data_IF_379452901415
#
_entry.id   IF_379452901415
#
_cell.length_a   1.000
_cell.length_b   1.000
_cell.length_c   1.000
_cell.angle_alpha   90.00
_cell.angle_beta   90.00
_cell.angle_gamma   90.00
#
_symmetry.space_group_name_H-M   'P 1'
#
loop_
_entity.id
_entity.type
_entity.pdbx_description
1 polymer ?
#
# COMPACT_ATOMS: atom_id res chain seq x y z
N UNK A 1 18.39 24.79 74.61
CA UNK A 1 17.39 24.15 73.84
C UNK A 1 18.08 23.48 72.18
N UNK A 2 17.92 22.20 72.13
CA UNK A 2 19.56 21.85 71.61
C UNK A 2 19.15 21.73 69.77
N UNK A 3 20.10 22.07 69.26
CA UNK A 3 19.96 22.32 67.59
C UNK A 3 20.09 21.07 67.02
N UNK A 4 20.02 19.69 68.22
CA UNK A 4 19.31 18.36 67.53
C UNK A 4 18.07 18.42 67.15
N UNK A 5 17.05 19.06 68.35
CA UNK A 5 15.13 19.13 67.71
C UNK A 5 15.03 19.54 66.77
N UNK A 6 16.27 20.89 66.12
CA UNK A 6 15.87 21.82 64.88
C UNK A 6 15.81 20.43 63.81
N UNK A 7 16.99 20.23 64.07
CA UNK A 7 17.19 19.55 62.99
C UNK A 7 17.05 17.83 62.74
N UNK A 8 16.13 17.31 63.57
CA UNK A 8 15.12 16.75 63.77
C UNK A 8 13.76 16.78 63.12
N UNK A 9 13.01 18.18 63.32
CA UNK A 9 12.12 18.61 62.51
C UNK A 9 12.06 19.09 61.44
N UNK A 10 13.25 19.64 60.66
CA UNK A 10 13.69 20.06 59.62
C UNK A 10 13.88 18.68 58.62
N UNK A 11 14.50 17.43 59.07
CA UNK A 11 14.32 16.10 58.21
C UNK A 11 13.00 15.86 58.08
N UNK A 12 12.19 15.85 58.84
CA UNK A 12 10.68 15.31 58.86
C UNK A 12 9.77 15.78 57.88
N UNK A 13 10.39 17.17 57.89
CA UNK A 13 9.35 18.30 56.49
C UNK A 13 10.48 17.76 55.25
N UNK A 14 11.40 17.41 55.66
CA UNK A 14 11.34 16.75 53.50
C UNK A 14 11.53 15.47 53.38
N UNK A 15 10.22 14.51 53.81
CA UNK A 15 9.66 13.37 53.85
C UNK A 15 8.04 13.95 53.13
N UNK A 16 8.30 14.72 52.13
CA UNK A 16 7.02 14.72 51.15
C UNK A 16 6.82 13.85 50.37
N UNK A 17 5.66 13.11 50.97
CA UNK A 17 4.92 11.76 49.98
C UNK A 17 4.84 11.96 48.56
N UNK A 18 5.94 11.25 47.96
CA UNK A 18 5.43 11.27 46.50
C UNK A 18 4.40 10.42 46.64
N UNK A 19 3.19 10.86 46.32
CA UNK A 19 2.27 10.68 46.26
C UNK A 19 1.75 10.09 44.65
N UNK A 20 1.98 8.90 44.12
CA UNK A 20 1.75 8.54 43.01
C UNK A 20 0.23 8.10 43.15
N UNK A 21 -0.35 8.65 42.27
CA UNK A 21 -2.02 8.64 41.89
C UNK A 21 -2.30 7.94 40.33
N UNK A 22 -3.11 7.04 40.80
CA UNK A 22 -3.73 5.78 39.83
C UNK A 22 -4.81 6.44 39.54
N UNK A 23 -4.95 6.49 38.09
CA UNK A 23 -6.04 6.73 37.21
C UNK A 23 -6.05 6.76 35.93
N UNK A 24 -7.42 6.64 35.50
CA UNK A 24 -7.56 5.78 34.41
C UNK A 24 -7.66 6.95 33.00
N UNK A 25 -7.16 7.07 32.08
CA UNK A 25 -7.39 8.00 30.87
C UNK A 25 -8.23 6.85 30.00
N UNK A 26 -9.15 7.15 29.43
CA UNK A 26 -9.75 6.38 27.95
C UNK A 26 -9.23 6.82 27.14
N UNK A 27 -9.10 5.85 25.94
CA UNK A 27 -8.93 6.58 24.50
C UNK A 27 -10.85 5.96 23.77
N UNK A 28 -10.62 6.82 23.21
CA UNK A 28 -11.67 7.04 21.67
C UNK A 28 -11.46 6.43 20.76
N UNK A 29 -10.43 6.37 19.72
CA UNK A 29 -10.10 6.26 18.09
C UNK A 29 -9.00 5.27 18.46
N UNK A 30 -8.08 5.28 19.48
CA UNK A 30 -6.56 4.70 19.50
C UNK A 30 -6.77 3.40 20.70
N UNK A 31 -6.10 2.19 19.70
CA UNK A 31 -6.20 1.15 20.83
C UNK A 31 -5.08 1.04 22.30
N UNK A 32 -5.16 0.67 23.19
CA UNK A 32 -4.04 0.43 24.33
C UNK A 32 -2.94 -0.17 23.56
N UNK A 33 -3.19 -0.68 22.88
CA UNK A 33 -1.87 -1.64 22.53
C UNK A 33 -1.08 -0.80 21.41
N UNK A 34 -1.53 0.38 20.84
CA UNK A 34 -0.93 1.09 19.96
C UNK A 34 -0.46 2.32 20.89
N UNK A 35 -1.35 2.94 21.87
CA UNK A 35 -0.66 3.47 23.00
C UNK A 35 -0.28 3.49 23.94
N UNK A 36 0.07 2.24 24.42
CA UNK A 36 0.75 1.57 25.61
C UNK A 36 2.43 1.87 24.97
N UNK A 37 2.97 2.04 24.68
CA UNK A 37 4.74 1.75 24.16
C UNK A 37 4.83 3.70 24.07
N UNK A 38 4.20 4.34 23.53
CA UNK A 38 3.97 5.68 23.37
C UNK A 38 3.91 6.48 25.23
N UNK A 39 2.80 5.81 25.77
CA UNK A 39 2.68 6.35 27.04
C UNK A 39 3.46 6.07 27.85
N UNK A 40 4.40 4.43 27.78
CA UNK A 40 5.39 4.11 28.65
C UNK A 40 6.62 4.80 28.31
N UNK A 41 7.02 5.44 27.26
CA UNK A 41 8.02 5.98 26.77
C UNK A 41 7.91 7.33 27.51
N UNK A 42 6.69 8.51 27.44
CA UNK A 42 6.45 9.35 27.88
C UNK A 42 7.18 9.26 29.45
N UNK A 43 6.35 8.23 30.72
CA UNK A 43 6.33 8.01 31.93
C UNK A 43 7.85 7.74 32.06
N UNK A 44 8.23 7.06 31.23
CA UNK A 44 9.58 6.32 31.59
C UNK A 44 10.04 6.15 32.94
N UNK A 45 10.55 6.43 33.72
CA UNK A 45 10.97 5.92 35.21
C UNK A 45 9.85 6.54 36.32
N UNK A 46 9.36 7.31 36.12
CA UNK A 46 8.56 8.41 36.65
C UNK A 46 7.35 7.62 36.95
N UNK A 47 7.02 6.11 36.86
CA UNK A 47 5.53 6.03 36.96
C UNK A 47 5.67 4.71 36.60
N UNK A 48 4.10 3.76 35.86
CA UNK A 48 3.90 2.52 35.77
C UNK A 48 2.69 3.10 34.38
N UNK A 49 2.28 2.56 33.62
CA UNK A 49 1.53 2.23 32.28
C UNK A 49 1.22 1.06 32.39
N UNK A 50 0.11 0.52 32.69
CA UNK A 50 -0.86 -0.66 31.91
C UNK A 50 -2.12 -0.70 30.90
N UNK A 51 -2.45 -1.25 30.03
CA UNK A 51 -3.34 -1.50 29.17
C UNK A 51 -4.11 -2.13 30.14
N UNK A 52 -5.46 -1.53 29.78
CA UNK A 52 -6.75 -2.43 30.06
C UNK A 52 -7.96 -2.42 29.38
N UNK A 53 -8.63 -2.64 27.99
CA UNK A 53 -9.32 -2.77 27.51
C UNK A 53 -9.15 -1.45 26.14
N UNK A 54 -10.37 -0.74 26.07
CA UNK A 54 -9.63 0.79 25.57
C UNK A 54 -9.24 2.03 26.36
N UNK A 55 -8.53 1.77 27.47
CA UNK A 55 -7.91 2.39 28.81
C UNK A 55 -7.09 2.06 28.74
N UNK A 56 -6.24 3.07 29.34
CA UNK A 56 -4.70 3.14 30.04
C UNK A 56 -4.83 3.60 31.30
N UNK A 57 -4.48 2.29 31.99
CA UNK A 57 -4.52 2.85 33.88
C UNK A 57 -2.65 3.28 34.11
N UNK A 58 -2.62 4.48 34.63
CA UNK A 58 -1.57 5.47 34.32
C UNK A 58 -1.24 5.61 36.01
N UNK A 59 -0.05 4.93 36.52
CA UNK A 59 0.56 5.26 37.73
C UNK A 59 1.62 6.28 38.10
N UNK A 60 1.37 7.41 38.31
CA UNK A 60 2.66 8.17 38.51
C UNK A 60 2.02 9.89 39.15
N UNK A 61 2.54 10.39 39.45
CA UNK A 61 2.98 11.99 40.10
C UNK A 61 1.43 12.60 39.03
N UNK A 62 0.77 13.65 39.99
CA UNK A 62 -0.58 13.87 39.28
C UNK A 62 -0.32 14.67 38.09
N UNK A 63 1.05 15.56 38.13
CA UNK A 63 1.27 16.68 37.53
C UNK A 63 1.48 15.74 35.92
N UNK A 64 2.25 14.66 36.29
CA UNK A 64 2.89 13.67 34.42
C UNK A 64 1.74 13.36 34.50
N UNK A 65 0.42 12.75 34.99
CA UNK A 65 -0.95 12.25 34.35
C UNK A 65 -1.12 13.30 33.61
N UNK A 66 -1.36 14.26 33.73
CA UNK A 66 -1.48 15.78 33.08
C UNK A 66 -1.23 16.37 31.77
N UNK A 67 0.06 16.04 32.35
CA UNK A 67 0.52 15.84 30.96
C UNK A 67 0.68 15.10 29.88
N UNK A 68 0.46 13.42 30.41
CA UNK A 68 0.55 12.28 29.43
C UNK A 68 -1.39 12.65 28.86
N UNK A 69 -2.09 12.84 30.10
CA UNK A 69 -3.61 13.49 29.38
C UNK A 69 -3.71 14.43 27.82
N UNK A 70 -3.01 15.45 28.31
CA UNK A 70 -2.53 16.48 27.28
C UNK A 70 -2.07 16.12 25.81
N UNK A 71 -1.25 15.35 25.88
CA UNK A 71 -0.30 14.41 24.87
C UNK A 71 -1.43 13.08 24.30
N UNK A 72 -1.99 12.45 24.78
CA UNK A 72 -3.25 11.31 24.07
C UNK A 72 -3.90 12.53 23.58
N UNK A 73 -4.72 13.28 24.29
CA UNK A 73 -5.70 13.81 23.45
C UNK A 73 -5.45 14.33 22.07
N UNK A 74 -3.86 14.58 22.18
CA UNK A 74 -3.66 15.26 20.38
C UNK A 74 -3.15 14.47 19.43
N UNK A 75 -3.05 13.04 20.37
CA UNK A 75 -2.80 11.62 19.41
C UNK A 75 -4.24 10.49 19.30
N UNK A 76 -4.72 10.86 19.72
CA UNK A 76 -6.26 9.78 20.16
C UNK A 76 -6.98 11.06 19.60
N UNK A 77 -6.45 10.91 17.59
CA UNK A 77 -7.72 11.34 16.74
C UNK A 77 -8.44 10.23 15.73
N UNK A 78 -9.42 10.45 15.36
CA UNK A 78 -10.29 9.84 14.38
C UNK A 78 -9.43 9.03 13.12
N UNK A 79 -8.83 7.87 12.77
CA UNK A 79 -8.29 7.42 11.35
C UNK A 79 -9.17 8.40 10.70
N UNK A 80 -8.79 8.46 9.43
CA UNK A 80 -9.45 9.18 7.91
C UNK A 80 -9.77 7.45 7.28
N UNK A 81 -11.21 7.40 6.28
CA UNK A 81 -11.27 6.49 5.74
C UNK A 81 -10.51 6.48 4.10
N UNK A 82 -10.07 6.20 4.12
CA UNK A 82 -9.07 5.83 2.41
C UNK A 82 -10.13 5.13 1.49
N UNK A 83 -9.88 5.36 0.41
CA UNK A 83 -10.29 4.63 -0.83
C UNK A 83 -9.36 4.79 -1.77
N UNK A 84 -8.94 3.82 -2.24
CA UNK A 84 -7.16 3.42 -2.50
C UNK A 84 -7.91 2.53 -4.06
N UNK A 85 -7.85 3.23 -5.45
CA UNK A 85 -7.91 2.74 -6.52
C UNK A 85 -6.39 3.14 -6.90
N UNK A 86 -6.51 1.82 -7.77
CA UNK A 86 -4.96 1.47 -8.81
C UNK A 86 -6.09 0.97 -9.94
N UNK A 87 -5.07 1.38 -11.23
CA UNK A 87 -5.13 1.41 -12.72
C UNK A 87 -4.23 0.65 -12.83
N UNK A 88 -4.17 -0.31 -13.62
CA UNK A 88 -3.11 -1.10 -14.14
C UNK A 88 -3.31 -1.53 -15.37
N UNK A 89 -4.35 -0.20 -16.23
CA UNK A 89 -4.67 -0.49 -17.92
C UNK A 89 -3.47 -0.42 -18.47
N UNK A 90 -3.44 -1.36 -19.41
CA UNK A 90 -2.17 -1.54 -20.50
C UNK A 90 -2.24 -0.72 -21.79
N UNK A 91 -3.99 0.42 -21.44
CA UNK A 91 -4.43 0.89 -22.67
C UNK A 91 -3.72 2.06 -22.77
N UNK A 92 -2.76 2.10 -23.80
CA UNK A 92 -2.01 3.21 -24.24
C UNK A 92 -2.53 4.20 -24.60
N UNK A 93 -2.79 5.78 -23.50
CA UNK A 93 -3.58 6.71 -23.70
C UNK A 93 -2.24 7.47 -24.67
N UNK A 94 -3.37 6.80 -25.91
CA UNK A 94 -2.91 7.74 -27.24
C UNK A 94 -3.61 8.97 -27.22
N UNK A 95 -2.93 9.71 -27.05
CA UNK A 95 -3.16 11.23 -26.90
C UNK A 95 -3.29 11.59 -28.38
N UNK A 96 -4.72 12.10 -28.97
CA UNK A 96 -4.94 12.59 -30.20
C UNK A 96 -4.21 13.07 -31.04
N UNK A 97 -2.89 12.47 -31.41
CA UNK A 97 -1.81 13.64 -32.55
C UNK A 97 -2.11 12.41 -33.61
N UNK A 98 -3.07 12.76 -34.80
CA UNK A 98 -3.19 12.61 -35.68
C UNK A 98 -1.77 12.93 -36.71
N UNK A 99 -0.94 11.89 -37.22
CA UNK A 99 0.44 12.24 -37.80
C UNK A 99 -0.36 12.66 -38.98
N UNK A 100 -0.38 14.20 -39.39
CA UNK A 100 -0.59 14.67 -40.72
C UNK A 100 0.53 14.50 -41.91
N UNK A 101 0.39 13.88 -42.53
CA UNK A 101 1.41 13.69 -43.50
C UNK A 101 1.60 14.68 -44.53
N UNK A 102 2.51 15.72 -43.84
CA UNK A 102 2.27 17.19 -44.94
C UNK A 102 3.29 16.63 -46.42
N UNK A 103 2.78 16.02 -47.42
CA UNK A 103 3.70 15.46 -48.68
C UNK A 103 2.96 14.97 -49.86
N UNK A 104 2.10 15.64 -50.60
CA UNK A 104 2.44 15.47 -52.25
C UNK A 104 2.41 14.17 -52.97
N UNK A 105 0.79 14.02 -53.29
CA UNK A 105 0.18 12.90 -54.24
C UNK A 105 -0.47 11.93 -53.64
N UNK A 106 -1.91 12.01 -54.10
CA UNK A 106 -2.90 11.27 -53.72
C UNK A 106 -3.17 9.61 -54.20
N UNK A 107 -1.67 9.08 -53.61
CA UNK A 107 -2.04 7.73 -53.89
C UNK A 107 -2.95 7.32 -52.45
N UNK A 108 -3.83 6.38 -52.78
CA UNK A 108 -4.97 5.48 -51.81
C UNK A 108 -4.15 4.85 -51.04
N UNK A 109 -3.62 5.52 -49.96
CA UNK A 109 -3.19 4.12 -48.90
C UNK A 109 -4.53 4.09 -47.85
N UNK A 110 -5.08 3.06 -48.16
CA UNK A 110 -5.92 2.51 -47.40
C UNK A 110 -4.79 2.20 -46.01
N UNK A 111 -4.89 2.84 -44.56
CA UNK A 111 -4.15 2.54 -43.47
C UNK A 111 -5.26 1.59 -42.09
N UNK A 112 -4.91 0.43 -42.65
CA UNK A 112 -5.87 -0.32 -41.95
C UNK A 112 -5.65 -0.59 -40.48
N UNK A 113 -5.81 0.27 -39.89
CA UNK A 113 -5.46 0.30 -38.41
C UNK A 113 -6.32 -0.93 -37.58
N UNK A 114 -5.63 -2.15 -37.38
CA UNK A 114 -6.33 -3.18 -36.80
C UNK A 114 -5.74 -3.20 -34.73
N UNK A 115 -6.52 -1.97 -34.16
CA UNK A 115 -6.40 -2.26 -32.85
C UNK A 115 -6.67 -3.36 -31.78
N UNK A 116 -6.10 -4.41 -31.24
CA UNK A 116 -6.61 -5.35 -30.61
C UNK A 116 -7.01 -4.91 -29.42
N UNK A 117 -8.03 -4.10 -28.89
CA UNK A 117 -8.26 -3.75 -27.39
C UNK A 117 -8.21 -4.88 -26.53
N UNK A 118 -7.23 -5.49 -26.06
CA UNK A 118 -6.90 -6.69 -24.50
C UNK A 118 -7.88 -5.94 -23.47
N UNK A 119 -9.04 -6.25 -23.40
CA UNK A 119 -10.00 -6.05 -22.24
C UNK A 119 -9.57 -7.07 -20.59
N UNK A 120 -7.82 -6.69 -20.17
CA UNK A 120 -7.53 -7.24 -19.48
C UNK A 120 -6.57 -6.34 -17.96
N UNK A 121 -6.52 -5.08 -18.67
CA UNK A 121 -6.52 -4.06 -17.84
C UNK A 121 -8.17 -3.62 -16.88
N UNK A 122 -7.67 -3.35 -15.40
CA UNK A 122 -8.80 -2.98 -14.88
C UNK A 122 -8.17 -1.65 -13.52
N UNK A 123 -9.75 -1.37 -12.94
CA UNK A 123 -9.64 -0.30 -12.01
C UNK A 123 -9.90 -1.11 -10.73
N UNK A 124 -9.69 -1.60 -9.63
CA UNK A 124 -9.48 -1.96 -8.66
C UNK A 124 -9.53 -1.02 -7.52
N UNK A 125 -10.64 -1.35 -6.47
CA UNK A 125 -10.26 -0.08 -5.78
C UNK A 125 -10.85 -0.99 -4.36
N UNK A 126 -10.12 -0.79 -3.23
CA UNK A 126 -10.51 -0.76 -1.71
C UNK A 126 -10.64 -0.20 -0.68
N UNK A 127 -11.57 0.21 0.11
CA UNK A 127 -11.75 1.08 1.45
C UNK A 127 -10.64 0.54 2.57
N UNK A 128 -10.19 1.44 3.07
CA UNK A 128 -8.97 0.88 4.50
C UNK A 128 -8.86 2.30 5.37
N UNK A 129 -8.62 1.87 6.52
CA UNK A 129 -8.65 3.24 7.50
C UNK A 129 -7.10 3.32 7.02
N UNK A 130 -6.96 4.45 7.76
CA UNK A 130 -5.36 5.51 7.50
C UNK A 130 -4.30 4.25 8.52
N UNK A 131 -3.31 4.55 8.07
CA UNK A 131 -2.52 3.31 8.76
C UNK A 131 -2.28 1.90 8.97
N UNK A 132 -3.53 1.56 8.20
CA UNK A 132 -4.11 0.00 7.83
C UNK A 132 -3.81 -0.52 6.83
N UNK A 133 -3.12 -1.93 6.69
CA UNK A 133 -3.11 -2.92 6.26
C UNK A 133 -4.17 -3.09 5.37
N UNK A 134 -4.61 -2.86 3.91
CA UNK A 134 -5.24 -3.67 3.17
C UNK A 134 -5.56 -4.37 2.09
N UNK A 135 -6.14 -5.41 1.58
CA UNK A 135 -5.80 -6.44 0.38
C UNK A 135 -6.87 -6.86 -0.54
N UNK A 136 -7.17 -6.67 -1.68
CA UNK A 136 -7.86 -7.01 -2.53
C UNK A 136 -7.02 -7.77 -3.57
N UNK A 137 -7.77 -9.09 -3.70
CA UNK A 137 -6.91 -10.03 -4.67
C UNK A 137 -8.02 -11.15 -5.00
N UNK A 138 -8.16 -10.92 -6.35
CA UNK A 138 -9.26 -12.05 -7.37
C UNK A 138 -8.23 -13.17 -7.94
N UNK A 139 -8.83 -14.59 -8.06
CA UNK A 139 -8.28 -15.54 -9.11
C UNK A 139 -8.44 -16.48 -9.22
N UNK A 140 -8.39 -17.40 -10.05
CA UNK A 140 -8.32 -18.89 -10.58
C UNK A 140 -7.73 -19.86 -9.89
N UNK A 141 -8.24 -20.67 -10.05
CA UNK A 141 -7.35 -22.12 -9.63
C UNK A 141 -7.54 -22.38 -10.82
N UNK A 142 -6.19 -22.53 -12.02
CA UNK A 142 -5.63 -23.67 -12.71
C UNK A 142 -5.54 -25.11 -12.77
N UNK A 143 -5.74 -25.88 -13.50
CA UNK A 143 -4.74 -27.87 -13.28
C UNK A 143 -3.96 -27.21 -14.32
N UNK A 144 -2.36 -27.35 -14.43
CA UNK A 144 -1.99 -27.38 -14.78
C UNK A 144 -1.25 -29.35 -15.08
N UNK A 145 -1.48 -29.47 -15.76
CA UNK A 145 -0.96 -30.97 -16.54
C UNK A 145 0.27 -31.06 -16.54
N UNK A 146 1.00 -31.86 -16.28
CA UNK A 146 2.42 -32.01 -16.52
C UNK A 146 2.63 -33.61 -17.01
N UNK A 147 3.43 -34.29 -18.27
CA UNK A 147 3.52 -35.36 -18.60
C UNK A 147 4.86 -35.64 -18.26
N UNK A 148 5.53 -36.60 -17.20
CA UNK A 148 6.53 -36.79 -17.01
C UNK A 148 7.18 -38.73 -17.38
N UNK A 149 8.36 -38.98 -18.01
CA UNK A 149 8.64 -40.53 -18.13
C UNK A 149 9.25 -40.69 -17.04
N UNK A 150 8.54 -41.63 -16.99
CA UNK A 150 9.74 -42.41 -15.52
C UNK A 150 10.79 -43.54 -16.20
N UNK A 151 11.57 -43.25 -14.86
CA UNK A 151 12.95 -44.56 -15.24
C UNK A 151 12.68 -45.79 -15.85
N UNK A 152 11.50 -46.40 -15.98
CA UNK A 152 10.90 -47.30 -16.63
C UNK A 152 10.32 -47.35 -18.34
N UNK A 153 10.75 -45.90 -18.58
CA UNK A 153 10.13 -45.29 -19.67
C UNK A 153 8.28 -45.26 -20.11
N UNK A 154 7.32 -45.31 -18.79
CA UNK A 154 6.38 -45.49 -18.50
C UNK A 154 6.02 -43.80 -18.42
N UNK A 155 4.66 -43.41 -19.46
CA UNK A 155 3.73 -41.95 -19.33
C UNK A 155 3.27 -42.02 -18.04
N UNK A 156 3.52 -40.69 -17.14
CA UNK A 156 2.63 -40.38 -16.04
C UNK A 156 2.45 -39.02 -16.19
N UNK A 157 0.85 -38.58 -16.03
CA UNK A 157 0.57 -37.51 -16.05
C UNK A 157 0.10 -37.38 -14.70
N UNK A 158 0.71 -35.94 -14.14
CA UNK A 158 0.54 -35.22 -13.25
C UNK A 158 -0.11 -34.02 -13.43
N UNK A 159 -1.48 -33.47 -12.55
CA UNK A 159 -2.07 -32.46 -12.32
C UNK A 159 -1.56 -31.92 -11.08
N UNK A 160 -1.48 -30.40 -11.45
CA UNK A 160 -1.48 -29.51 -10.12
C UNK A 160 -1.91 -28.37 -9.98
N UNK A 161 -2.94 -27.96 -9.39
CA UNK A 161 -3.38 -26.59 -9.23
C UNK A 161 -2.50 -25.72 -9.02
N UNK A 162 -2.70 -24.66 -9.50
CA UNK A 162 -1.79 -23.55 -9.29
C UNK A 162 -3.16 -22.24 -9.06
N UNK A 163 -3.19 -21.21 -8.46
CA UNK A 163 -3.55 -19.55 -8.58
C UNK A 163 -3.30 -18.60 -9.30
N UNK A 164 -3.94 -18.20 -9.86
CA UNK A 164 -3.26 -17.33 -10.92
C UNK A 164 -4.42 -16.68 -10.21
N UNK A 165 -3.62 -15.61 -9.85
CA UNK A 165 -4.06 -14.32 -9.12
C UNK A 165 -3.66 -12.84 -9.84
N UNK A 166 -4.90 -11.56 -9.18
CA UNK A 166 -4.51 -10.58 -9.73
C UNK A 166 -4.70 -9.83 -8.58
N UNK A 167 -4.21 -8.59 -7.91
CA UNK A 167 -4.83 -7.92 -6.74
C UNK A 167 -3.52 -6.87 -6.08
N UNK A 168 -3.94 -6.17 -5.17
CA UNK A 168 -2.96 -5.25 -4.47
C UNK A 168 -2.76 -5.29 -2.94
N UNK A 169 -1.99 -5.48 -2.60
CA UNK A 169 -1.84 -5.00 -1.14
C UNK A 169 -1.24 -3.41 -0.91
N UNK A 170 -1.67 -2.70 -0.35
CA UNK A 170 -1.23 -1.37 0.04
C UNK A 170 -1.37 -1.09 2.07
N UNK A 171 -0.68 -0.22 2.18
CA UNK A 171 -0.65 0.65 3.36
C UNK A 171 -0.46 2.09 3.21
N UNK A 172 -1.41 2.78 3.58
CA UNK A 172 -1.76 4.13 3.17
C UNK A 172 -1.49 5.16 4.56
N UNK A 173 -0.81 6.11 4.52
CA UNK A 173 -1.43 7.27 5.70
C UNK A 173 -1.09 8.61 5.10
N UNK A 174 -2.14 9.70 6.11
CA UNK A 174 -1.77 10.36 5.42
C UNK A 174 -1.25 11.65 6.28
N UNK A 175 -0.67 12.19 5.66
CA UNK A 175 -0.16 13.94 6.53
C UNK A 175 -0.07 14.70 5.95
N UNK A 176 -1.00 15.61 6.85
CA UNK A 176 -1.91 16.62 6.31
C UNK A 176 -2.72 16.67 4.64
N UNK A 177 -2.48 17.13 3.68
CA UNK A 177 -2.78 16.38 2.47
C UNK A 177 -2.03 15.42 1.61
N UNK A 178 -0.97 15.22 2.04
CA UNK A 178 0.21 14.40 1.49
C UNK A 178 -0.18 13.03 2.36
N UNK A 179 -0.44 11.76 1.20
CA UNK A 179 -0.55 10.76 0.91
C UNK A 179 0.71 9.71 1.22
N UNK A 180 1.81 8.85 1.99
CA UNK A 180 2.53 8.15 2.21
C UNK A 180 1.96 6.78 1.58
N UNK A 181 2.02 5.86 0.73
CA UNK A 181 1.77 5.03 0.04
C UNK A 181 3.04 4.00 0.18
N UNK A 182 2.50 2.56 0.65
CA UNK A 182 3.71 1.18 0.45
C UNK A 182 2.29 0.14 -0.56
N UNK A 183 2.94 0.31 -1.69
CA UNK A 183 1.56 -0.88 -2.64
C UNK A 183 2.54 -2.03 -3.09
N UNK A 184 2.07 -3.14 -2.92
CA UNK A 184 2.36 -4.43 -3.71
C UNK A 184 1.43 -4.75 -4.93
N UNK A 185 1.84 -4.94 -5.44
CA UNK A 185 0.61 -5.32 -6.87
C UNK A 185 1.53 -7.23 -7.35
N UNK A 186 0.19 -7.39 -7.53
CA UNK A 186 0.53 -9.24 -8.32
C UNK A 186 -0.65 -8.65 -9.13
N UNK A 187 0.12 -9.60 -10.77
CA UNK A 187 -0.77 -9.76 -11.77
C UNK A 187 -0.37 -11.33 -12.83
N UNK A 188 -1.25 -12.03 -12.54
CA UNK A 188 -0.72 -13.33 -12.84
C UNK A 188 -1.72 -13.51 -14.37
N UNK A 189 -1.20 -13.59 -15.30
CA UNK A 189 -2.13 -14.18 -16.34
C UNK A 189 -1.67 -15.79 -17.20
N UNK A 190 -2.82 -16.20 -17.67
CA UNK A 190 -2.45 -17.26 -18.84
C UNK A 190 -1.50 -16.90 -19.67
N UNK A 191 -0.79 -17.65 -20.19
CA UNK A 191 0.20 -17.30 -21.43
C UNK A 191 -1.07 -17.48 -22.73
N UNK A 192 -1.45 -16.54 -23.66
CA UNK A 192 -1.96 -16.53 -24.91
C UNK A 192 -1.38 -17.85 -25.65
N UNK A 193 0.12 -17.51 -25.76
CA UNK A 193 0.80 -18.42 -26.79
C UNK A 193 1.54 -19.80 -26.16
N UNK A 194 1.21 -19.75 -24.75
CA UNK A 194 1.33 -21.71 -23.93
C UNK A 194 0.26 -21.57 -23.23
N UNK A 195 -0.47 -22.39 -23.06
CA UNK A 195 -1.33 -22.75 -22.41
C UNK A 195 -1.37 -23.15 -21.11
N UNK A 196 -0.05 -23.80 -21.03
CA UNK A 196 0.87 -24.04 -19.75
C UNK A 196 1.33 -23.19 -18.86
N UNK A 197 1.76 -21.95 -19.60
CA UNK A 197 2.50 -20.60 -18.79
C UNK A 197 1.88 -20.01 -18.35
N UNK A 198 1.90 -19.29 -17.33
CA UNK A 198 1.66 -18.02 -16.57
C UNK A 198 2.52 -17.30 -16.52
N UNK A 199 2.50 -15.95 -16.81
CA UNK A 199 3.15 -15.03 -16.90
C UNK A 199 2.29 -14.23 -15.63
N UNK A 200 3.68 -14.00 -15.27
CA UNK A 200 3.41 -13.35 -13.54
C UNK A 200 4.57 -11.98 -13.71
N UNK A 201 3.77 -10.98 -13.16
CA UNK A 201 4.17 -9.75 -13.10
C UNK A 201 3.59 -9.39 -11.47
N UNK A 202 4.60 -8.28 -10.63
CA UNK A 202 5.20 -7.95 -9.28
C UNK A 202 5.73 -6.83 -9.32
N UNK A 203 5.18 -5.79 -8.43
CA UNK A 203 5.47 -4.67 -8.57
C UNK A 203 5.24 -4.11 -7.38
N UNK A 204 6.52 -3.76 -6.43
CA UNK A 204 6.57 -3.23 -5.10
C UNK A 204 7.14 -1.91 -4.50
N UNK A 205 6.64 -1.17 -4.15
CA UNK A 205 7.35 0.22 -4.14
C UNK A 205 6.23 0.89 -2.77
N UNK A 206 7.03 1.81 -2.50
CA UNK A 206 6.67 2.99 -1.73
C UNK A 206 6.42 4.79 -2.16
N UNK A 207 5.89 5.06 -2.55
CA UNK A 207 5.88 6.53 -2.86
C UNK A 207 5.14 7.67 -2.09
N UNK A 208 5.14 8.75 -2.32
CA UNK A 208 4.44 9.65 -1.87
C UNK A 208 3.52 10.68 -3.05
N UNK A 209 2.49 10.99 -2.45
CA UNK A 209 1.58 12.13 -3.19
C UNK A 209 0.58 12.94 -2.56
N UNK A 210 -0.02 14.02 -3.08
CA UNK A 210 -1.50 14.36 -3.10
C UNK A 210 -2.52 13.98 -3.06
N UNK A 211 -3.44 13.45 -2.00
CA UNK A 211 -5.19 13.14 -1.96
C UNK A 211 -5.50 13.84 -3.14
N UNK A 212 -6.41 12.90 -3.56
CA UNK A 212 -7.52 12.88 -5.13
C UNK A 212 -6.52 13.05 -6.24
N UNK A 213 -5.32 12.80 -6.41
CA UNK A 213 -4.87 12.78 -8.23
C UNK A 213 -4.19 11.03 -7.67
N UNK A 214 -4.11 11.15 -9.47
CA UNK A 214 -3.22 10.29 -9.63
C UNK A 214 -2.02 9.98 -9.37
N UNK A 215 -1.05 9.09 -9.12
CA UNK A 215 0.34 8.86 -9.01
C UNK A 215 0.49 7.85 -9.94
N UNK A 216 1.73 8.30 -10.81
CA UNK A 216 2.11 6.82 -11.62
C UNK A 216 3.04 6.23 -10.63
N UNK A 217 2.98 4.74 -10.36
CA UNK A 217 3.73 4.18 -9.88
C UNK A 217 4.97 3.45 -10.52
N UNK A 218 4.71 2.72 -11.70
CA UNK A 218 5.50 2.21 -12.60
C UNK A 218 5.01 2.45 -14.02
N UNK A 219 6.18 2.50 -14.74
CA UNK A 219 5.67 2.09 -16.33
C UNK A 219 6.32 1.83 -17.18
N UNK A 220 6.51 0.18 -17.82
CA UNK A 220 7.55 -0.32 -18.86
C UNK A 220 6.71 0.37 -19.91
N UNK A 221 7.87 0.97 -20.75
CA UNK A 221 7.60 0.86 -21.89
C UNK A 221 8.44 0.12 -23.42
N UNK A 222 7.94 -0.35 -24.34
CA UNK A 222 8.70 -1.56 -24.92
C UNK A 222 8.86 -1.13 -26.40
N UNK A 223 9.51 0.21 -26.69
CA UNK A 223 9.73 0.22 -28.15
C UNK A 223 10.43 -0.93 -29.26
N UNK A 224 10.31 -1.40 -29.50
CA UNK A 224 10.88 -1.85 -30.61
C UNK A 224 11.12 -1.61 -32.02
N UNK A 225 11.67 -0.84 -32.36
CA UNK A 225 12.23 -0.15 -33.82
C UNK A 225 12.80 -1.69 -34.46
N UNK A 226 11.68 -1.80 -35.41
CA UNK A 226 12.35 -2.68 -36.24
C UNK A 226 12.73 -2.27 -37.54
N UNK A 227 13.73 -1.66 -37.66
CA UNK A 227 14.58 -1.10 -39.15
C UNK A 227 14.40 -2.60 -40.01
N UNK A 228 13.54 -2.43 -41.10
CA UNK A 228 13.48 -2.57 -42.45
C UNK A 228 13.70 -2.07 -43.61
N UNK A 229 14.49 -1.62 -44.22
CA UNK A 229 15.11 -1.25 -45.44
C UNK A 229 14.35 -2.44 -46.79
N UNK A 230 13.22 -1.96 -47.28
CA UNK A 230 12.64 -2.19 -48.12
C UNK A 230 11.55 -1.59 -48.78
N UNK A 231 11.33 -0.78 -49.77
CA UNK A 231 10.49 -0.07 -50.08
C UNK A 231 8.89 -1.15 -50.57
N UNK A 232 8.04 -0.25 -49.94
CA UNK A 232 6.69 -0.54 -49.93
C UNK A 232 5.77 -1.13 -49.09
N UNK A 233 6.06 -1.35 -47.82
CA UNK A 233 4.74 -1.74 -46.73
C UNK A 233 5.48 -1.37 -44.87
N UNK A 234 5.44 -0.16 -44.70
CA UNK A 234 5.68 -0.18 -43.15
C UNK A 234 4.42 -1.09 -42.78
N UNK A 235 5.09 -1.87 -41.36
CA UNK A 235 4.49 -2.47 -40.74
C UNK A 235 4.62 -2.37 -39.53
N UNK A 236 4.44 -1.37 -38.43
CA UNK A 236 4.53 -0.90 -37.04
C UNK A 236 3.69 -1.67 -36.13
N UNK A 237 4.30 -2.67 -35.80
CA UNK A 237 4.00 -3.59 -34.60
C UNK A 237 4.59 -2.48 -33.30
N UNK A 238 3.79 -2.46 -33.18
CA UNK A 238 4.17 -1.27 -31.71
C UNK A 238 3.88 -2.59 -30.53
N UNK A 239 5.09 -2.25 -29.48
CA UNK A 239 5.00 -3.55 -28.84
C UNK A 239 3.93 -3.15 -27.72
N UNK A 240 3.05 -4.49 -27.59
CA UNK A 240 2.10 -5.57 -26.54
C UNK A 240 2.50 -4.86 -25.16
N UNK A 241 3.84 -4.63 -24.60
CA UNK A 241 3.86 -4.57 -23.27
C UNK A 241 3.87 -3.78 -22.25
N UNK A 242 3.15 -1.98 -23.05
CA UNK A 242 3.93 -0.87 -22.14
C UNK A 242 2.59 -1.33 -21.51
N UNK A 243 3.02 -1.39 -19.91
CA UNK A 243 2.52 -1.63 -19.12
C UNK A 243 2.63 0.08 -18.19
N UNK A 244 1.15 0.80 -17.40
CA UNK A 244 1.44 1.69 -16.73
C UNK A 244 0.45 1.63 -15.59
N UNK A 245 1.26 1.64 -14.32
CA UNK A 245 0.60 1.26 -12.58
C UNK A 245 0.49 2.61 -12.54
N UNK A 246 -0.67 3.19 -11.55
CA UNK A 246 -0.88 4.02 -11.41
C UNK A 246 -2.17 4.33 -10.14
N UNK A 247 -1.90 5.18 -9.18
CA UNK A 247 -2.74 4.69 -7.82
C UNK A 247 -3.27 6.22 -7.68
N UNK A 248 -4.64 6.12 -7.19
CA UNK A 248 -5.24 7.60 -6.47
C UNK A 248 -5.95 7.47 -4.93
N UNK A 249 -5.66 8.27 -4.12
CA UNK A 249 -6.45 8.02 -3.11
C UNK A 249 -7.00 8.95 -2.63
N UNK A 250 -8.44 8.81 -2.44
CA UNK A 250 -9.22 9.94 -1.92
C UNK A 250 -9.86 9.68 -0.33
N UNK A 251 -9.93 10.64 0.01
CA UNK A 251 -10.36 10.71 1.51
C UNK A 251 -12.09 10.58 1.64
N UNK A 252 -12.50 9.28 2.29
CA UNK A 252 -14.33 9.30 2.10
C UNK A 252 -14.58 9.68 3.36
N UNK A 253 -14.89 10.80 4.08
CA UNK A 253 -15.81 11.29 4.74
C UNK A 253 -16.62 10.91 5.59
#
# INVERSE_FOLDING_TARGET
MSLRTLLTTLLLTCSFSVMAATEIVPLNYRTSDDMLPIAQNFIGKEGQVSAYGNQLIVNADQRKIDELKALISQLDVAAKRLLITVDTNENNFQGDQGYSVNGAKPSQTRIINRSTDSRDGGIQQIQASEGTPALIQVGQSVPLTSTQIDSYGDLRSQTEYRNVTQGFYVTASVTGEIVHLAISTNRDRMSQERPDVVNVQSTDTTVTGRLGEWITLAGVNRQTQADKQGQTRSYSTQGRDDMTLRVKVDTLD
#
